data_IF_504693102709
#
_entry.id   IF_504693102709
#
_cell.length_a   1.000
_cell.length_b   1.000
_cell.length_c   1.000
_cell.angle_alpha   90.00
_cell.angle_beta   90.00
_cell.angle_gamma   90.00
#
_symmetry.space_group_name_H-M   'P 1'
#
loop_
_entity.id
_entity.type
_entity.pdbx_description
1 polymer ?
#
# COMPACT_ATOMS: atom_id res chain seq x y z
N UNK A 1 -50.95 47.79 31.46
CA UNK A 1 -49.71 47.79 32.73
C UNK A 1 -48.97 46.16 32.30
N UNK A 2 -48.06 46.12 32.03
CA UNK A 2 -47.32 45.07 30.95
C UNK A 2 -46.66 44.10 32.07
N UNK A 3 -47.18 43.09 31.37
CA UNK A 3 -46.82 41.12 32.09
C UNK A 3 -45.43 41.11 31.56
N UNK A 4 -44.59 41.42 32.85
CA UNK A 4 -43.21 40.10 32.32
C UNK A 4 -43.23 38.33 33.33
N UNK A 5 -43.39 37.74 32.23
CA UNK A 5 -43.27 36.37 31.89
C UNK A 5 -41.33 36.25 31.52
N UNK A 6 -40.85 35.65 33.19
CA UNK A 6 -39.73 35.15 33.23
C UNK A 6 -39.72 34.64 32.26
N UNK A 7 -38.65 34.30 31.45
CA UNK A 7 -37.93 33.61 30.02
C UNK A 7 -36.89 33.05 31.06
N UNK A 8 -36.67 31.92 31.42
CA UNK A 8 -35.26 30.88 31.60
C UNK A 8 -35.13 30.17 30.67
N UNK A 9 -34.05 30.89 29.53
CA UNK A 9 -33.27 30.55 28.97
C UNK A 9 -32.56 29.16 29.51
N UNK A 10 -32.34 28.05 29.26
CA UNK A 10 -31.69 27.05 29.44
C UNK A 10 -30.32 26.91 28.41
N UNK A 11 -29.64 27.38 28.55
CA UNK A 11 -28.52 27.19 28.12
C UNK A 11 -27.81 26.18 27.87
N UNK A 12 -28.05 24.78 26.86
CA UNK A 12 -27.57 23.43 26.74
C UNK A 12 -25.81 24.17 26.05
N UNK A 13 -25.03 23.94 27.05
CA UNK A 13 -23.43 23.65 26.72
C UNK A 13 -23.32 22.43 25.62
N UNK A 14 -23.42 22.31 24.74
CA UNK A 14 -23.66 21.03 23.33
C UNK A 14 -21.67 20.81 23.35
N UNK A 15 -21.14 20.22 24.51
CA UNK A 15 -19.98 20.18 24.28
C UNK A 15 -19.57 19.43 22.80
N UNK A 16 -19.74 19.78 21.81
CA UNK A 16 -19.32 18.87 20.44
C UNK A 16 -18.07 18.59 20.65
N UNK A 17 -18.15 17.14 20.92
CA UNK A 17 -16.51 16.39 20.56
C UNK A 17 -16.20 16.36 18.70
N UNK A 18 -15.43 17.58 18.96
CA UNK A 18 -15.09 17.48 17.54
C UNK A 18 -14.31 15.97 17.15
N UNK A 19 -14.89 15.20 16.45
CA UNK A 19 -14.51 14.31 16.21
C UNK A 19 -13.85 14.36 14.77
N UNK A 20 -12.04 14.72 15.01
CA UNK A 20 -11.09 14.65 14.24
C UNK A 20 -11.43 13.70 12.78
N UNK A 21 -11.90 13.95 12.04
CA UNK A 21 -12.06 12.96 10.96
C UNK A 21 -10.54 12.72 9.97
N UNK A 22 -9.32 12.78 10.92
CA UNK A 22 -8.53 12.40 10.13
C UNK A 22 -7.69 11.97 12.21
N UNK A 23 -7.11 11.08 11.83
CA UNK A 23 -6.40 10.99 13.34
C UNK A 23 -4.74 10.31 12.61
N UNK A 24 -3.92 11.39 14.03
CA UNK A 24 -2.68 10.97 13.85
C UNK A 24 -2.52 10.14 15.25
N UNK A 25 -1.52 8.55 14.90
CA UNK A 25 -1.13 7.90 15.70
C UNK A 25 -0.84 8.46 16.88
N UNK A 26 -0.73 8.23 18.49
CA UNK A 26 -0.46 8.75 19.49
C UNK A 26 1.14 8.05 19.43
N UNK A 27 1.84 7.00 19.12
CA UNK A 27 2.64 6.34 18.93
C UNK A 27 2.66 5.68 17.67
N UNK A 28 3.71 5.19 16.97
CA UNK A 28 3.99 4.28 15.85
C UNK A 28 5.10 3.79 16.18
N UNK A 29 5.16 2.04 16.45
CA UNK A 29 5.90 1.23 16.17
C UNK A 29 6.49 0.26 15.13
N UNK A 30 8.23 0.13 15.35
CA UNK A 30 9.05 -0.23 14.03
C UNK A 30 9.87 -1.61 14.66
N UNK A 31 10.66 -1.85 13.49
CA UNK A 31 11.51 -3.26 13.79
C UNK A 31 12.47 -2.77 13.55
N UNK A 32 13.23 -1.45 13.05
CA UNK A 32 14.65 -0.93 13.55
C UNK A 32 14.94 -1.28 14.59
N UNK A 33 16.51 -1.36 14.53
CA UNK A 33 17.07 -1.89 15.41
C UNK A 33 16.52 -2.82 16.74
N UNK A 34 16.17 -3.76 16.53
CA UNK A 34 15.20 -5.19 17.30
C UNK A 34 13.43 -4.55 17.58
N UNK A 35 13.35 -3.22 17.69
CA UNK A 35 11.73 -2.52 18.05
C UNK A 35 12.46 -1.21 18.10
N UNK A 36 11.46 -0.24 17.35
CA UNK A 36 11.47 1.39 17.49
C UNK A 36 10.30 2.19 17.81
N UNK A 37 10.47 2.82 18.55
CA UNK A 37 8.79 3.59 19.16
C UNK A 37 9.37 4.48 19.11
N UNK A 38 7.86 5.67 18.68
CA UNK A 38 8.00 7.17 18.10
C UNK A 38 6.68 7.69 18.13
N UNK A 39 6.94 8.93 19.21
CA UNK A 39 5.38 9.45 19.36
C UNK A 39 5.39 10.89 18.91
N UNK A 40 6.06 11.64 18.77
CA UNK A 40 5.85 13.06 18.09
C UNK A 40 7.68 13.74 17.51
N UNK A 41 7.95 13.00 17.42
CA UNK A 41 9.70 12.67 16.80
C UNK A 41 10.39 14.16 17.35
N UNK A 42 10.38 13.51 19.17
CA UNK A 42 11.44 14.46 19.80
C UNK A 42 12.37 13.85 19.80
N UNK A 43 13.91 14.68 20.30
CA UNK A 43 15.12 13.84 20.43
C UNK A 43 15.48 13.01 21.48
N UNK A 44 13.90 12.56 22.18
CA UNK A 44 14.15 11.40 23.03
C UNK A 44 13.91 9.90 22.36
N UNK A 45 13.33 9.76 21.00
CA UNK A 45 13.26 8.29 20.22
C UNK A 45 14.20 8.71 19.48
N UNK A 46 15.14 7.33 18.89
CA UNK A 46 15.99 7.48 17.80
C UNK A 46 15.71 7.42 16.73
N UNK A 47 16.36 8.12 16.08
CA UNK A 47 16.05 8.36 14.33
C UNK A 47 16.31 7.04 14.02
N UNK A 48 15.35 6.59 13.14
CA UNK A 48 15.58 5.10 11.93
C UNK A 48 16.72 5.83 11.06
N UNK A 49 17.65 4.78 11.03
CA UNK A 49 18.68 4.84 10.07
C UNK A 49 18.88 3.84 9.10
N UNK A 50 17.95 2.42 9.43
CA UNK A 50 18.01 1.45 8.17
C UNK A 50 16.42 1.18 8.08
N UNK A 51 16.08 0.05 7.33
CA UNK A 51 14.99 -0.42 7.20
C UNK A 51 14.18 -0.72 8.72
N UNK A 52 12.95 -0.04 8.50
CA UNK A 52 11.85 -0.08 9.50
C UNK A 52 10.36 -0.03 9.16
N UNK A 53 9.86 -1.55 9.10
CA UNK A 53 8.53 -1.68 9.14
C UNK A 53 7.97 -1.44 10.11
N UNK A 54 6.26 -0.78 9.35
CA UNK A 54 5.48 -0.68 10.53
C UNK A 54 5.09 -1.78 11.79
N UNK A 55 5.36 -1.77 12.98
CA UNK A 55 4.74 -3.35 13.45
C UNK A 55 3.16 -3.15 14.45
N UNK A 56 2.83 -1.80 14.36
CA UNK A 56 1.72 -1.30 14.71
C UNK A 56 1.93 0.51 15.19
N UNK A 57 0.70 1.09 15.56
CA UNK A 57 0.67 2.08 15.84
C UNK A 57 -0.61 1.97 17.33
N UNK A 58 -0.44 2.96 18.19
CA UNK A 58 -1.60 3.86 18.74
C UNK A 58 -2.46 4.86 18.84
N UNK A 59 -4.15 4.45 19.15
CA UNK A 59 -4.73 5.69 18.99
C UNK A 59 -5.72 5.31 19.97
N UNK A 60 -5.46 6.76 20.71
CA UNK A 60 -6.66 6.42 21.85
C UNK A 60 -6.37 5.63 22.93
N UNK A 61 -5.24 5.38 22.99
CA UNK A 61 -4.81 4.23 24.05
C UNK A 61 -5.01 2.84 23.83
N UNK A 62 -5.72 2.68 22.61
CA UNK A 62 -5.60 1.28 21.83
C UNK A 62 -4.36 1.19 21.29
N UNK A 63 -3.62 0.06 21.30
CA UNK A 63 -2.59 -0.28 19.67
C UNK A 63 -2.92 -1.30 19.35
N UNK A 64 -2.79 -1.99 17.55
CA UNK A 64 -2.85 -1.90 16.70
C UNK A 64 -2.09 -2.50 16.06
N UNK A 65 -2.12 -3.79 16.15
CA UNK A 65 -0.77 -4.53 14.88
C UNK A 65 -0.65 -4.04 13.63
N UNK A 66 0.17 -3.58 12.40
CA UNK A 66 0.24 -3.91 11.41
C UNK A 66 -0.17 -5.19 10.85
N UNK A 67 0.09 -6.35 11.37
CA UNK A 67 -0.12 -7.56 10.76
C UNK A 67 1.56 -7.92 10.92
N UNK A 68 2.44 -6.59 10.57
CA UNK A 68 4.39 -7.09 10.51
C UNK A 68 4.54 -7.82 11.87
N UNK A 69 4.79 -8.98 12.07
CA UNK A 69 5.86 -9.32 13.25
C UNK A 69 4.28 -9.15 14.39
N UNK A 70 3.56 -9.65 14.31
CA UNK A 70 2.39 -9.68 15.40
C UNK A 70 3.08 -9.97 17.00
N UNK A 71 4.35 -11.20 17.04
CA UNK A 71 4.55 -12.00 17.91
C UNK A 71 5.80 -10.70 18.35
N UNK A 72 6.62 -10.14 17.37
CA UNK A 72 7.46 -9.08 18.70
C UNK A 72 6.57 -8.09 18.92
N UNK A 73 5.48 -7.53 18.28
CA UNK A 73 4.57 -6.53 18.63
C UNK A 73 3.80 -6.68 19.81
N UNK A 74 3.46 -8.00 20.01
CA UNK A 74 2.52 -8.23 20.72
C UNK A 74 3.36 -8.58 22.38
N UNK A 75 4.71 -8.90 22.35
CA UNK A 75 5.92 -9.05 23.30
C UNK A 75 6.14 -7.82 23.80
N UNK A 76 5.69 -6.76 23.08
CA UNK A 76 6.77 -5.44 23.68
C UNK A 76 5.39 -4.23 24.22
N UNK A 77 4.51 -4.45 23.81
CA UNK A 77 3.14 -3.86 23.92
C UNK A 77 2.44 -4.24 24.68
N UNK A 78 2.18 -5.77 24.76
CA UNK A 78 1.42 -6.46 25.53
C UNK A 78 -0.60 -6.26 24.90
N UNK A 79 -1.14 -5.71 25.53
CA UNK A 79 -2.55 -5.82 24.98
C UNK A 79 -2.67 -4.89 23.26
N UNK A 80 -3.26 -5.95 22.25
CA UNK A 80 -3.23 -5.03 21.13
C UNK A 80 -4.65 -5.50 20.33
N UNK A 81 -4.92 -4.81 19.47
CA UNK A 81 -6.20 -5.22 18.55
C UNK A 81 -4.98 -5.91 17.36
N UNK A 82 -5.52 -7.48 16.74
CA UNK A 82 -4.47 -8.01 16.13
C UNK A 82 -5.42 -7.37 14.48
N UNK A 83 -4.84 -6.47 13.83
CA UNK A 83 -4.92 -6.11 12.73
C UNK A 83 -4.00 -6.53 11.69
N UNK A 84 -4.27 -6.45 10.33
CA UNK A 84 -3.39 -6.90 9.56
C UNK A 84 -3.62 -5.90 8.14
N UNK A 85 -3.08 -5.08 8.10
CA UNK A 85 -2.35 -4.17 6.83
C UNK A 85 -1.43 -4.59 5.91
N UNK A 86 -1.58 -4.07 4.72
CA UNK A 86 -1.08 -4.23 3.51
C UNK A 86 -0.78 -2.38 2.76
N UNK A 87 0.27 -2.34 2.24
CA UNK A 87 0.31 -1.53 1.30
C UNK A 87 -0.53 -1.23 -0.11
N UNK A 88 -1.31 -0.36 -0.19
CA UNK A 88 -2.04 -0.80 -1.66
C UNK A 88 -0.92 -0.17 -3.05
N UNK A 89 -1.51 -1.46 -3.91
CA UNK A 89 -0.56 -1.95 -4.98
C UNK A 89 -0.40 0.02 -5.95
N UNK A 90 0.47 0.14 -6.02
CA UNK A 90 0.78 1.28 -6.34
C UNK A 90 1.39 1.51 -7.55
N UNK A 91 0.66 1.92 -8.65
CA UNK A 91 1.39 2.64 -9.73
C UNK A 91 1.34 4.00 -10.44
N UNK A 92 1.80 4.83 -11.08
CA UNK A 92 2.35 5.93 -11.23
C UNK A 92 3.00 6.28 -12.30
N UNK A 93 2.33 7.55 -12.72
CA UNK A 93 3.20 8.24 -13.98
C UNK A 93 4.47 8.55 -13.66
N UNK A 94 5.46 8.61 -14.32
CA UNK A 94 6.79 8.77 -13.68
C UNK A 94 7.86 9.80 -14.72
N UNK A 95 6.60 10.78 -15.28
CA UNK A 95 7.25 11.52 -16.81
C UNK A 95 7.88 12.52 -16.13
N UNK A 96 8.26 12.85 -14.92
CA UNK A 96 8.66 14.45 -14.25
C UNK A 96 10.21 13.59 -14.30
N UNK A 97 11.02 15.18 -14.72
CA UNK A 97 12.88 14.83 -14.59
C UNK A 97 13.01 16.00 -13.96
N UNK A 98 12.03 16.72 -13.00
CA UNK A 98 12.64 17.46 -12.11
C UNK A 98 13.48 16.54 -10.97
N UNK A 99 14.72 17.84 -10.78
CA UNK A 99 15.71 17.64 -10.27
C UNK A 99 15.36 17.07 -8.32
N UNK A 100 14.23 17.72 -8.02
CA UNK A 100 13.91 17.07 -7.07
C UNK A 100 13.30 16.26 -6.52
N UNK A 101 12.34 15.50 -7.91
CA UNK A 101 12.03 14.51 -7.55
C UNK A 101 12.36 13.37 -7.64
N UNK A 102 12.68 12.96 -5.87
CA UNK A 102 13.63 11.61 -5.68
C UNK A 102 12.88 10.16 -4.94
N UNK A 103 13.43 9.33 -5.21
CA UNK A 103 14.05 8.20 -4.72
C UNK A 103 13.92 8.29 -3.23
N UNK A 104 13.95 8.19 -2.17
CA UNK A 104 14.48 7.83 -1.05
C UNK A 104 14.87 6.43 -0.31
N UNK A 105 15.85 6.05 0.36
CA UNK A 105 16.35 5.05 0.85
C UNK A 105 16.59 5.28 1.82
N UNK A 106 16.44 4.29 3.14
CA UNK A 106 17.64 4.32 4.21
C UNK A 106 19.08 4.44 4.25
N UNK A 107 19.50 5.40 5.05
CA UNK A 107 20.84 5.99 4.68
C UNK A 107 21.89 4.49 5.22
N UNK A 108 21.33 3.44 5.97
CA UNK A 108 22.04 2.10 6.26
C UNK A 108 21.18 1.52 5.17
N UNK A 109 21.60 -0.09 4.87
CA UNK A 109 20.90 -0.75 4.41
C UNK A 109 21.84 -2.62 5.00
N UNK A 110 20.99 -3.15 6.23
CA UNK A 110 21.96 -3.44 7.16
C UNK A 110 23.20 -3.41 7.32
N UNK A 111 23.46 -2.24 7.86
CA UNK A 111 24.17 -1.68 8.38
C UNK A 111 25.53 -1.43 7.47
N UNK A 112 25.29 -1.12 6.13
CA UNK A 112 25.54 -0.75 4.97
C UNK A 112 25.84 0.52 4.66
N UNK A 113 26.43 1.54 4.55
CA UNK A 113 26.06 2.81 4.18
C UNK A 113 25.86 3.49 2.74
N UNK A 114 24.57 3.81 2.48
CA UNK A 114 23.71 3.80 1.28
C UNK A 114 24.98 5.24 1.10
N UNK A 115 25.67 5.62 -0.48
CA UNK A 115 26.15 6.84 -0.48
C UNK A 115 26.59 6.20 -2.57
N UNK A 116 27.55 7.91 -2.76
CA UNK A 116 27.93 7.27 -3.73
C UNK A 116 28.56 6.15 -4.75
N UNK A 117 29.14 5.69 -3.31
CA UNK A 117 30.20 4.28 -3.92
C UNK A 117 29.15 3.12 -3.67
N UNK A 118 28.67 3.30 -2.42
CA UNK A 118 27.82 2.09 -2.39
C UNK A 118 26.50 2.33 -2.54
N UNK A 119 25.62 2.32 -3.65
CA UNK A 119 24.54 2.32 -4.05
C UNK A 119 23.95 0.92 -4.47
N UNK A 120 22.22 0.79 -4.05
CA UNK A 120 21.55 -0.36 -4.50
C UNK A 120 21.07 -0.43 -5.59
N UNK A 121 21.22 -1.36 -6.34
CA UNK A 121 20.24 -1.71 -7.92
C UNK A 121 19.20 -1.15 -7.76
N UNK A 122 18.85 0.02 -8.23
CA UNK A 122 17.53 0.81 -8.20
C UNK A 122 17.33 0.77 -10.19
N UNK A 123 16.54 -0.55 -9.81
CA UNK A 123 16.62 -1.50 -11.87
C UNK A 123 15.57 -0.24 -12.19
N UNK A 124 16.21 0.19 -13.39
CA UNK A 124 14.90 0.82 -14.09
C UNK A 124 14.01 -0.04 -14.87
N UNK A 125 13.83 -0.90 -14.82
CA UNK A 125 12.38 -2.03 -14.81
C UNK A 125 11.80 -2.36 -13.58
N UNK A 126 12.18 -1.32 -12.61
CA UNK A 126 11.70 -1.72 -11.46
C UNK A 126 10.64 -0.34 -11.53
N UNK A 127 9.07 -0.85 -11.29
CA UNK A 127 7.56 0.24 -11.32
C UNK A 127 8.72 1.33 -10.35
N UNK A 128 8.70 2.64 -9.66
CA UNK A 128 8.70 3.47 -8.90
C UNK A 128 7.54 3.30 -7.85
N UNK A 129 6.69 2.85 -8.30
CA UNK A 129 5.31 2.20 -7.43
C UNK A 129 5.70 1.22 -6.45
N UNK A 130 6.94 0.56 -6.57
CA UNK A 130 7.33 -0.43 -5.47
C UNK A 130 7.84 -0.05 -4.58
N UNK A 131 8.77 1.58 -4.52
CA UNK A 131 8.86 2.52 -3.31
C UNK A 131 7.68 2.33 -2.61
N UNK A 132 6.54 2.49 -3.27
CA UNK A 132 5.61 3.10 -2.23
C UNK A 132 5.27 1.65 -1.58
N UNK A 133 5.34 0.68 -1.49
CA UNK A 133 5.05 -0.51 -1.36
C UNK A 133 6.34 -1.49 -1.01
N UNK A 134 7.76 -1.02 -0.26
CA UNK A 134 8.49 -1.78 0.06
C UNK A 134 8.74 -2.09 1.48
N UNK A 135 9.30 -2.92 1.60
CA UNK A 135 9.21 -4.22 2.88
C UNK A 135 8.46 -4.65 3.29
N UNK A 136 7.78 -5.73 4.48
CA UNK A 136 7.32 -6.56 4.98
C UNK A 136 5.65 -5.90 5.03
N UNK A 137 4.72 -6.27 3.98
CA UNK A 137 3.62 -6.03 3.57
C UNK A 137 3.42 -4.49 3.27
N UNK A 138 5.03 -4.13 2.29
CA UNK A 138 4.47 -2.78 1.95
C UNK A 138 4.99 -1.65 3.18
N UNK A 139 5.10 -1.92 3.86
CA UNK A 139 4.98 -0.46 5.44
C UNK A 139 6.32 -0.73 6.18
N UNK A 140 7.53 -0.25 5.23
CA UNK A 140 8.31 0.70 5.38
C UNK A 140 8.36 2.12 5.34
N UNK A 141 8.93 2.12 6.70
CA UNK A 141 8.91 3.78 6.80
C UNK A 141 10.03 4.30 6.30
N UNK A 142 11.27 3.58 5.88
CA UNK A 142 12.75 4.26 5.53
C UNK A 142 12.80 4.02 4.20
N UNK A 143 11.99 3.77 2.97
CA UNK A 143 11.72 4.04 1.45
C UNK A 143 10.69 4.77 0.86
N UNK A 144 10.66 5.54 0.25
CA UNK A 144 9.62 6.82 -0.59
C UNK A 144 9.82 7.18 -1.93
N UNK A 145 9.21 7.62 -2.33
CA UNK A 145 9.32 8.56 -3.75
C UNK A 145 8.55 10.35 -2.95
N UNK A 146 9.60 10.63 -3.13
CA UNK A 146 9.37 12.26 -2.47
C UNK A 146 9.13 13.44 -3.97
N UNK A 147 8.55 14.54 -3.95
CA UNK A 147 7.72 15.31 -4.38
C UNK A 147 7.04 14.41 -5.74
N UNK A 148 6.32 13.77 -5.84
CA UNK A 148 5.46 13.12 -6.70
C UNK A 148 4.79 14.33 -7.52
N UNK A 149 4.69 14.30 -8.62
CA UNK A 149 4.01 14.87 -9.37
C UNK A 149 2.09 14.95 -9.30
N UNK A 150 1.54 16.35 -9.24
CA UNK A 150 0.37 15.98 -8.73
C UNK A 150 -0.43 15.16 -10.27
N UNK A 151 -0.98 13.84 -8.97
CA UNK A 151 -2.06 13.26 -10.36
C UNK A 151 -2.33 12.09 -9.31
N UNK A 152 -3.43 11.29 -9.49
CA UNK A 152 -4.44 10.25 -8.73
C UNK A 152 -3.61 9.08 -8.30
N UNK A 153 -3.51 8.96 -7.30
CA UNK A 153 -3.16 7.50 -6.92
C UNK A 153 -4.84 6.54 -6.85
N UNK A 154 -4.76 5.70 -7.69
CA UNK A 154 -6.28 4.71 -7.91
C UNK A 154 -6.22 3.37 -7.76
N UNK A 155 -6.87 3.18 -6.71
CA UNK A 155 -7.00 2.05 -6.04
C UNK A 155 -8.42 1.00 -5.96
N UNK A 156 -8.32 0.41 -6.41
CA UNK A 156 -9.61 -0.69 -6.43
C UNK A 156 -10.11 -1.87 -5.54
N UNK A 157 -11.08 -1.23 -4.77
CA UNK A 157 -11.32 -1.64 -2.96
C UNK A 157 -12.77 -1.92 -3.23
N UNK A 158 -13.63 -2.40 -3.99
CA UNK A 158 -14.73 -3.08 -4.51
C UNK A 158 -14.64 -3.43 -5.86
N UNK A 159 -14.70 -4.91 -6.10
CA UNK A 159 -14.61 -5.41 -7.25
C UNK A 159 -15.06 -6.96 -7.20
N UNK A 160 -14.37 -7.56 -5.87
CA UNK A 160 -15.65 -9.21 -6.30
C UNK A 160 -16.13 -9.37 -4.60
N UNK A 161 -15.36 -8.59 -3.14
CA UNK A 161 -15.53 -9.29 -2.11
C UNK A 161 -15.86 -8.01 -0.96
N UNK A 162 -16.61 -6.68 -1.58
CA UNK A 162 -17.08 -5.86 -0.67
C UNK A 162 -15.75 -4.76 0.33
N UNK A 163 -16.06 -3.82 -0.22
CA UNK A 163 -16.04 -3.44 1.71
C UNK A 163 -16.40 -4.18 2.66
N UNK A 164 -16.01 -4.78 3.76
CA UNK A 164 -16.64 -5.64 5.19
C UNK A 164 -17.62 -4.34 5.93
N UNK A 165 -18.88 -5.14 5.65
CA UNK A 165 -19.85 -4.40 6.39
C UNK A 165 -19.70 -4.06 7.67
N UNK A 166 -19.19 -4.91 8.56
CA UNK A 166 -18.70 -5.20 9.84
C UNK A 166 -17.76 -4.08 10.05
N UNK A 167 -16.86 -3.54 9.54
CA UNK A 167 -15.63 -2.74 9.28
C UNK A 167 -16.21 -1.13 9.51
N UNK A 168 -17.45 -0.75 8.88
CA UNK A 168 -17.20 0.46 8.92
C UNK A 168 -17.83 1.08 10.38
N UNK A 169 -18.09 0.56 11.07
CA UNK A 169 -17.87 1.07 12.55
C UNK A 169 -17.68 0.52 13.13
N UNK A 170 -16.58 -0.06 13.45
CA UNK A 170 -16.02 -1.16 13.95
C UNK A 170 -14.97 -0.14 15.24
N UNK A 171 -14.47 1.02 14.76
CA UNK A 171 -13.88 2.16 14.95
C UNK A 171 -12.55 1.88 15.45
N UNK A 172 -11.96 0.74 14.26
CA UNK A 172 -10.83 0.30 13.87
C UNK A 172 -10.21 0.99 12.94
N UNK A 173 -9.40 1.61 12.69
CA UNK A 173 -8.35 2.37 11.85
C UNK A 173 -8.87 1.17 10.48
N UNK A 174 -8.95 1.90 9.58
CA UNK A 174 -8.92 1.14 8.56
C UNK A 174 -7.89 1.35 6.94
N UNK A 175 -7.50 2.63 7.08
CA UNK A 175 -6.63 3.31 6.50
C UNK A 175 -5.97 3.71 6.80
N UNK A 176 -4.38 3.44 6.13
CA UNK A 176 -3.27 4.23 6.94
C UNK A 176 -2.38 5.20 5.72
N UNK A 177 -2.08 6.12 5.95
CA UNK A 177 -1.22 7.15 4.82
C UNK A 177 -0.48 7.75 5.44
N UNK A 178 1.03 7.72 4.26
CA UNK A 178 1.71 8.51 5.19
C UNK A 178 2.29 9.41 4.29
N UNK A 179 3.23 10.66 4.77
CA UNK A 179 3.54 11.99 4.30
C UNK A 179 5.56 11.74 5.42
N UNK A 180 6.23 11.89 4.27
CA UNK A 180 7.55 11.78 4.91
C UNK A 180 8.30 13.43 4.17
N UNK A 181 9.55 13.64 4.89
CA UNK A 181 9.91 14.65 4.19
C UNK A 181 9.61 16.42 4.82
N UNK A 182 9.89 16.93 4.08
CA UNK A 182 9.10 18.22 4.89
C UNK A 182 7.98 18.70 3.44
N UNK A 183 6.92 18.05 4.04
CA UNK A 183 5.54 18.83 2.96
C UNK A 183 5.19 20.49 3.33
N UNK A 184 5.03 20.84 1.84
CA UNK A 184 4.05 22.43 1.65
C UNK A 184 2.85 22.69 2.31
N UNK A 185 2.00 23.87 1.92
CA UNK A 185 1.06 24.20 2.66
C UNK A 185 -0.14 23.40 1.59
N UNK A 186 0.09 22.63 0.80
CA UNK A 186 -0.87 21.93 -0.74
C UNK A 186 -1.19 21.01 0.23
N UNK A 187 -2.40 20.53 0.02
CA UNK A 187 -2.99 19.47 0.62
C UNK A 187 -3.21 18.41 -0.21
N UNK A 188 -2.94 16.93 0.39
CA UNK A 188 -3.25 15.84 -0.47
C UNK A 188 -4.76 15.70 0.16
N UNK A 189 -5.43 14.77 -1.31
CA UNK A 189 -7.12 14.72 -0.68
C UNK A 189 -7.32 13.30 -0.88
N UNK A 190 -7.95 12.10 0.12
CA UNK A 190 -8.33 11.43 -0.03
C UNK A 190 -9.85 11.13 -0.13
N UNK A 191 -10.20 10.03 -0.85
CA UNK A 191 -11.72 9.96 -1.24
C UNK A 191 -11.87 8.56 -1.49
N UNK A 192 -12.59 8.17 -1.10
CA UNK A 192 -13.95 6.92 -1.94
C UNK A 192 -14.69 7.59 -3.27
N UNK A 193 -14.64 6.83 -4.43
CA UNK A 193 -15.46 7.40 -5.33
C UNK A 193 -16.18 5.84 -5.97
N UNK A 194 -16.87 6.08 -6.67
CA UNK A 194 -17.91 4.96 -8.12
C UNK A 194 -16.95 4.57 -9.15
N UNK A 195 -17.45 3.93 -9.80
CA UNK A 195 -16.49 3.60 -11.17
C UNK A 195 -16.31 4.43 -12.02
N UNK A 196 -17.34 5.40 -12.13
CA UNK A 196 -17.33 6.92 -12.79
C UNK A 196 -16.87 8.17 -12.18
N UNK A 197 -16.06 7.79 -11.18
CA UNK A 197 -15.46 8.41 -10.39
C UNK A 197 -15.92 9.74 -9.27
N UNK A 198 -16.97 9.90 -9.35
CA UNK A 198 -17.60 10.30 -8.15
C UNK A 198 -17.57 10.15 -7.42
N UNK A 199 -17.49 11.22 -5.76
CA UNK A 199 -17.19 11.29 -4.51
C UNK A 199 -18.19 10.29 -4.06
N UNK A 200 -17.94 8.90 -3.37
CA UNK A 200 -19.05 8.25 -2.61
C UNK A 200 -18.77 8.97 -1.01
N UNK A 201 -19.97 9.40 -0.39
CA UNK A 201 -19.36 9.52 1.30
C UNK A 201 -18.65 11.31 1.10
N UNK A 202 -17.65 11.66 1.61
CA UNK A 202 -16.79 13.07 1.81
C UNK A 202 -15.42 12.51 1.72
N UNK A 203 -15.23 13.44 1.27
CA UNK A 203 -13.46 13.69 1.07
C UNK A 203 -12.79 14.23 2.26
N UNK A 204 -11.65 14.04 2.07
CA UNK A 204 -10.50 14.22 3.36
C UNK A 204 -9.37 15.26 2.65
N UNK A 205 -9.19 16.45 2.64
CA UNK A 205 -8.23 17.29 2.68
C UNK A 205 -7.28 17.63 3.97
N UNK A 206 -6.04 16.85 3.24
CA UNK A 206 -4.88 17.17 4.37
C UNK A 206 -3.87 17.76 4.17
N UNK A 207 -3.69 18.89 5.13
CA UNK A 207 -2.46 19.72 4.79
C UNK A 207 -1.45 19.25 6.19
N UNK A 208 -0.76 18.75 5.03
CA UNK A 208 0.61 17.43 6.22
C UNK A 208 1.66 18.72 7.24
N UNK A 209 1.79 19.95 6.41
CA UNK A 209 2.68 20.50 7.40
C UNK A 209 2.19 21.03 8.53
N UNK A 210 0.76 20.96 8.79
CA UNK A 210 0.57 21.17 10.07
C UNK A 210 0.75 19.71 11.32
N UNK A 211 0.46 18.75 10.57
CA UNK A 211 0.37 17.54 11.19
C UNK A 211 1.96 17.75 11.91
N UNK A 212 1.91 17.32 13.14
CA UNK A 212 3.01 16.90 13.86
C UNK A 212 3.43 15.56 13.38
N UNK A 213 4.94 15.55 13.35
CA UNK A 213 5.35 14.66 13.21
C UNK A 213 5.44 13.40 14.14
N UNK A 214 4.88 11.82 13.41
CA UNK A 214 5.40 10.87 13.98
C UNK A 214 6.49 10.33 14.58
N UNK A 215 7.41 10.47 13.89
CA UNK A 215 8.79 9.87 13.88
C UNK A 215 9.98 10.93 12.93
N UNK A 216 10.93 10.19 12.62
CA UNK A 216 12.00 11.01 11.99
C UNK A 216 12.72 9.62 10.84
N UNK A 217 13.44 9.40 9.79
CA UNK A 217 14.44 8.59 9.69
C UNK A 217 15.60 9.45 8.70
N UNK A 218 17.00 8.52 8.42
CA UNK A 218 17.97 9.01 7.67
C UNK A 218 17.91 8.65 7.03
N UNK A 219 18.32 9.45 5.90
CA UNK A 219 17.83 9.23 4.22
C UNK A 219 19.22 9.58 3.55
N UNK A 220 18.83 8.49 2.17
CA UNK A 220 20.13 8.76 1.10
C UNK A 220 18.88 8.91 -0.08
N UNK A 221 19.16 9.95 -0.90
CA UNK A 221 18.59 10.11 -2.44
C UNK A 221 19.01 10.27 -3.49
N UNK A 222 18.27 9.52 -4.40
CA UNK A 222 18.51 9.30 -6.09
C UNK A 222 17.04 9.92 -6.84
N UNK A 223 17.50 10.60 -8.16
CA UNK A 223 17.16 11.20 -8.79
C UNK A 223 16.04 10.22 -9.27
N UNK A 224 14.71 10.29 -9.23
CA UNK A 224 13.25 9.47 -9.56
C UNK A 224 13.04 9.46 -11.05
N UNK A 225 13.22 10.57 -11.51
CA UNK A 225 13.17 11.18 -13.16
C UNK A 225 13.59 10.64 -14.39
N UNK A 226 15.10 10.22 -14.05
CA UNK A 226 16.20 9.66 -14.65
C UNK A 226 16.46 8.18 -14.61
N UNK A 227 16.94 7.49 -15.50
CA UNK A 227 17.41 6.30 -15.86
C UNK A 227 18.94 6.21 -16.22
N UNK A 228 20.15 5.80 -15.89
CA UNK A 228 20.12 4.86 -13.86
C UNK A 228 19.83 6.17 -13.63
N UNK A 229 18.75 5.68 -12.01
CA UNK A 229 18.29 6.22 -10.94
C UNK A 229 20.24 6.94 -10.23
N UNK A 230 20.95 7.83 -10.49
CA UNK A 230 22.08 8.14 -9.83
C UNK A 230 21.75 8.80 -8.69
N UNK A 231 22.83 8.42 -7.61
CA UNK A 231 22.83 9.18 -6.40
C UNK A 231 22.78 10.72 -6.32
N UNK A 232 21.70 11.00 -5.08
CA UNK A 232 21.71 12.75 -5.25
C UNK A 232 23.21 13.18 -4.18
N UNK A 233 24.30 14.10 -4.92
CA UNK A 233 25.27 14.55 -4.58
C UNK A 233 24.75 15.66 -3.88
N UNK A 234 23.87 16.50 -4.39
CA UNK A 234 23.39 18.27 -3.76
C UNK A 234 23.26 18.18 -2.44
N UNK A 235 24.57 19.16 -2.05
CA UNK A 235 24.73 19.18 -0.46
C UNK A 235 23.68 19.41 0.68
N UNK A 236 23.20 18.64 1.45
CA UNK A 236 22.02 18.84 2.01
C UNK A 236 20.97 17.73 1.80
N UNK A 237 20.91 17.22 0.87
CA UNK A 237 19.72 16.17 0.58
C UNK A 237 20.17 14.72 1.21
N UNK A 238 21.23 13.83 0.62
CA UNK A 238 21.80 12.52 1.32
C UNK A 238 22.52 12.78 2.93
N UNK A 239 21.82 12.01 3.49
CA UNK A 239 22.43 11.42 4.67
C UNK A 239 22.16 12.45 5.86
N UNK A 240 20.66 12.78 5.51
CA UNK A 240 19.98 13.91 6.52
C UNK A 240 18.53 13.36 6.78
N UNK A 241 18.06 14.34 7.72
CA UNK A 241 16.82 13.28 8.37
C UNK A 241 15.74 14.02 8.09
N UNK A 242 14.79 13.11 7.89
CA UNK A 242 13.14 13.81 7.46
C UNK A 242 12.17 12.96 8.23
N UNK A 243 11.14 14.35 8.37
CA UNK A 243 10.30 13.40 9.14
C UNK A 243 9.31 12.39 8.61
N UNK A 244 8.72 11.59 9.47
CA UNK A 244 7.70 10.70 8.90
C UNK A 244 6.91 11.26 9.66
N UNK A 245 5.61 11.24 9.05
CA UNK A 245 4.13 11.44 9.42
C UNK A 245 3.41 10.29 9.09
N UNK A 246 2.45 9.82 10.06
CA UNK A 246 1.18 8.99 9.78
C UNK A 246 -0.26 9.53 9.74
N UNK A 247 -0.63 9.12 9.46
CA UNK A 247 -2.44 9.46 9.64
C UNK A 247 -3.02 8.02 9.48
N UNK A 248 -4.01 7.91 10.22
CA UNK A 248 -5.16 6.57 10.28
C UNK A 248 -6.70 7.70 10.07
N UNK A 249 -7.38 6.55 9.04
CA UNK A 249 -8.95 7.25 8.70
C UNK A 249 -9.64 5.71 9.02
N UNK A 250 -10.63 5.96 9.38
CA UNK A 250 -12.03 4.40 9.69
C UNK A 250 -12.78 4.94 8.02
N UNK A 251 -13.15 3.87 7.77
CA UNK A 251 -14.26 4.11 6.56
C UNK A 251 -15.22 5.34 6.82
N UNK A 252 -15.86 4.65 8.01
CA UNK A 252 -16.98 6.24 8.69
C UNK A 252 -16.41 7.41 8.42
N UNK A 253 -15.02 7.82 8.40
CA UNK A 253 -14.57 9.13 8.47
C UNK A 253 -14.66 9.22 6.79
N UNK A 254 -14.57 8.56 5.91
CA UNK A 254 -15.27 8.84 4.86
C UNK A 254 -16.77 9.15 4.34
N UNK A 255 -17.35 8.70 5.78
CA UNK A 255 -19.02 9.63 5.26
C UNK A 255 -19.39 7.48 4.62
N UNK A 256 -18.47 7.00 4.46
CA UNK A 256 -19.25 5.37 4.22
C UNK A 256 -19.60 4.50 5.36
N UNK A 257 -21.43 4.29 4.79
CA UNK A 257 -22.20 3.67 5.13
C UNK A 257 -22.72 2.41 4.66
N UNK A 258 -23.45 1.40 5.61
CA UNK A 258 -24.47 0.60 4.96
C UNK A 258 -25.14 0.94 4.01
N UNK A 259 -25.46 1.81 3.88
CA UNK A 259 -26.25 2.14 2.23
C UNK A 259 -25.92 2.61 1.00
N UNK A 260 -24.12 3.34 1.36
CA UNK A 260 -23.10 3.59 0.41
C UNK A 260 -22.27 2.29 -0.02
N UNK A 261 -21.66 1.88 0.81
CA UNK A 261 -20.40 1.21 0.70
C UNK A 261 -20.05 0.45 -0.48
N UNK A 262 -21.17 -0.12 -1.16
CA UNK A 262 -20.94 -0.78 -2.08
C UNK A 262 -20.74 -0.05 -3.62
N UNK A 263 -21.38 1.29 -3.44
CA UNK A 263 -20.90 2.37 -4.45
C UNK A 263 -19.00 2.53 -4.18
N UNK A 264 -18.51 2.38 -3.01
CA UNK A 264 -17.62 3.11 -3.10
C UNK A 264 -16.28 1.89 -4.19
N UNK A 265 -16.30 2.17 -4.91
CA UNK A 265 -15.26 1.43 -5.80
C UNK A 265 -14.29 1.29 -5.82
N UNK A 266 -13.21 2.98 -5.69
CA UNK A 266 -11.79 3.17 -5.52
C UNK A 266 -11.78 3.93 -4.60
N UNK A 267 -10.74 3.70 -3.31
CA UNK A 267 -10.37 4.86 -2.85
C UNK A 267 -9.07 5.42 -3.44
N UNK A 268 -9.24 6.94 -3.62
CA UNK A 268 -8.20 7.87 -4.29
C UNK A 268 -7.63 8.67 -3.41
N UNK A 269 -6.36 8.27 -3.73
CA UNK A 269 -5.02 9.17 -3.32
C UNK A 269 -4.65 10.48 -4.64
N UNK A 270 -5.49 12.00 -4.10
CA UNK A 270 -4.84 12.90 -4.99
C UNK A 270 -3.66 13.62 -4.41
N UNK A 271 -2.38 13.46 -4.88
CA UNK A 271 -0.98 14.07 -4.55
C UNK A 271 -1.32 15.61 -5.07
N UNK A 272 -1.03 16.38 -3.93
CA UNK A 272 -0.47 17.48 -4.15
C UNK A 272 0.76 18.51 -5.07
N UNK A 273 1.72 17.52 -5.38
CA UNK A 273 2.71 17.72 -6.34
C UNK A 273 3.64 18.02 -5.55
N UNK A 274 3.53 18.02 -4.02
CA UNK A 274 4.64 18.15 -3.16
C UNK A 274 4.79 17.03 -2.22
N UNK A 275 3.86 15.96 -2.24
CA UNK A 275 3.72 14.47 -1.89
C UNK A 275 4.87 13.80 -1.63
N UNK A 276 5.62 13.65 -0.30
CA UNK A 276 6.21 12.65 -0.28
C UNK A 276 5.98 11.24 0.41
N UNK A 277 5.52 10.22 -0.49
CA UNK A 277 4.74 9.17 0.14
C UNK A 277 5.81 7.83 0.29
N UNK A 278 5.38 7.10 1.59
CA UNK A 278 5.96 5.72 2.16
C UNK A 278 5.54 4.84 1.65
N UNK A 279 4.20 4.99 2.53
CA UNK A 279 2.99 4.02 1.28
C UNK A 279 1.92 4.70 1.85
N UNK A 280 0.54 3.98 1.35
CA UNK A 280 -0.89 4.43 1.86
C UNK A 280 -1.09 3.07 1.71
N UNK A 281 -1.94 2.47 2.67
CA UNK A 281 -2.81 0.76 3.14
C UNK A 281 -3.74 0.88 3.51
N UNK A 282 -4.14 -0.28 3.84
CA UNK A 282 -6.08 -0.72 4.18
C UNK A 282 -5.58 -2.06 5.00
N UNK A 283 -6.53 -2.05 5.71
CA UNK A 283 -6.90 -2.88 6.50
C UNK A 283 -7.21 -4.08 5.79
N UNK A 284 -6.82 -5.11 5.54
CA UNK A 284 -7.30 -6.71 5.08
C UNK A 284 -8.24 -7.25 5.51
N UNK A 285 -9.06 -6.79 6.86
CA UNK A 285 -10.11 -7.12 7.30
C UNK A 285 -11.36 -6.21 7.02
N UNK A 286 -10.76 -5.45 6.67
CA UNK A 286 -11.75 -4.12 6.16
C UNK A 286 -12.48 -3.76 4.71
N UNK A 287 -10.96 -4.26 3.66
CA UNK A 287 -10.83 -4.18 1.95
C UNK A 287 -10.06 -5.26 1.32
N UNK A 288 -10.82 -5.61 0.25
CA UNK A 288 -9.70 -6.53 -0.53
C UNK A 288 -10.10 -5.40 -1.86
N UNK A 289 -8.92 -6.19 -2.26
CA UNK A 289 -8.08 -5.56 -3.57
C UNK A 289 -7.26 -6.51 -4.48
N UNK A 290 -7.49 -5.79 -6.12
CA UNK A 290 -7.23 -6.77 -7.23
C UNK A 290 -5.33 -6.10 -7.28
N UNK A 291 -4.44 -6.81 -7.46
CA UNK A 291 -3.73 -7.04 -8.19
C UNK A 291 -3.49 -7.19 -9.16
N UNK A 292 -3.96 -6.05 -10.16
CA UNK A 292 -3.93 -5.88 -11.80
C UNK A 292 -3.03 -4.89 -11.99
N UNK A 293 -1.90 -5.16 -11.66
CA UNK A 293 -0.94 -4.03 -12.58
C UNK A 293 -1.27 -3.73 -14.00
N UNK A 294 -1.55 -2.53 -14.23
CA UNK A 294 -1.83 -1.78 -15.73
C UNK A 294 -0.61 -2.73 -16.47
N UNK A 295 -1.15 -3.24 -17.82
CA UNK A 295 -0.65 -3.65 -18.55
C UNK A 295 0.28 -2.78 -19.21
N UNK A 296 1.97 -2.66 -19.10
CA UNK A 296 2.25 -1.70 -19.69
C UNK A 296 2.23 -1.26 -20.86
N UNK A 297 1.40 0.20 -21.07
CA UNK A 297 0.82 0.42 -22.42
C UNK A 297 1.59 1.50 -23.02
N UNK A 298 3.06 1.73 -22.03
CA UNK A 298 3.76 2.85 -22.91
C UNK A 298 5.68 2.48 -22.44
N UNK A 299 6.24 2.24 -23.10
CA UNK A 299 7.82 1.84 -22.59
C UNK A 299 8.53 0.12 -23.17
N UNK A 300 9.56 -0.23 -22.50
CA UNK A 300 9.92 -1.42 -22.95
C UNK A 300 9.56 -2.73 -22.38
N UNK A 301 8.01 -3.10 -22.62
CA UNK A 301 7.31 -4.01 -22.62
C UNK A 301 7.86 -5.09 -23.12
N UNK A 302 8.34 -6.44 -22.02
CA UNK A 302 9.43 -7.16 -22.55
C UNK A 302 8.17 -8.40 -23.26
N UNK A 303 8.65 -8.93 -23.86
CA UNK A 303 8.33 -9.74 -25.18
C UNK A 303 7.77 -10.87 -24.21
N UNK A 304 6.15 -11.71 -24.51
CA UNK A 304 6.09 -12.87 -24.37
C UNK A 304 6.50 -13.85 -25.18
N UNK A 305 7.31 -14.43 -25.13
CA UNK A 305 8.01 -14.90 -26.13
C UNK A 305 7.94 -16.65 -26.49
N UNK A 306 7.64 -17.37 -25.23
CA UNK A 306 6.15 -18.45 -25.33
C UNK A 306 4.90 -18.62 -25.36
N UNK A 307 4.05 -19.10 -26.43
CA UNK A 307 3.30 -19.58 -26.46
C UNK A 307 2.62 -20.85 -27.23
N UNK A 308 1.11 -21.00 -26.93
CA UNK A 308 0.41 -22.18 -27.67
C UNK A 308 -0.40 -21.67 -28.18
N UNK A 309 -1.22 -21.67 -29.48
CA UNK A 309 -2.39 -21.36 -29.79
C UNK A 309 -2.76 -22.59 -31.02
N UNK A 310 -3.90 -22.08 -30.53
CA UNK A 310 -4.86 -23.44 -31.72
C UNK A 310 -5.37 -22.58 -32.94
N UNK A 311 -4.83 -21.29 -33.42
CA UNK A 311 -5.42 -20.59 -34.17
C UNK A 311 -4.26 -20.34 -35.97
N UNK A 312 -3.29 -20.95 -35.44
CA UNK A 312 -2.26 -21.44 -36.36
C UNK A 312 -1.30 -20.05 -36.37
N UNK A 313 -1.29 -19.41 -35.31
CA UNK A 313 -0.08 -18.25 -35.58
C UNK A 313 1.19 -17.96 -34.64
N UNK A 314 1.35 -18.90 -34.63
CA UNK A 314 2.97 -19.30 -33.94
C UNK A 314 3.46 -19.36 -35.52
N UNK A 315 4.24 -18.58 -35.68
CA UNK A 315 5.86 -17.98 -36.00
C UNK A 315 4.96 -17.55 -37.43
N UNK A 316 3.70 -17.22 -37.29
CA UNK A 316 3.28 -16.17 -38.37
C UNK A 316 3.90 -14.58 -38.78
N UNK A 317 4.35 -14.49 -40.13
CA UNK A 317 5.10 -13.29 -40.28
C UNK A 317 3.70 -12.04 -40.18
N UNK A 318 4.10 -11.06 -39.59
CA UNK A 318 3.57 -10.14 -39.46
C UNK A 318 2.60 -9.77 -38.18
N UNK A 319 1.89 -10.61 -37.49
CA UNK A 319 1.44 -10.83 -36.14
C UNK A 319 2.15 -10.52 -35.40
N UNK A 320 3.35 -10.70 -35.30
CA UNK A 320 3.86 -10.83 -34.03
C UNK A 320 3.76 -11.62 -32.76
N UNK A 321 2.79 -12.71 -33.31
CA UNK A 321 2.14 -13.42 -32.16
C UNK A 321 3.33 -14.88 -31.45
N UNK A 322 3.45 -14.93 -30.42
CA UNK A 322 2.87 -14.22 -28.85
C UNK A 322 3.43 -13.26 -28.76
N UNK A 323 4.68 -12.39 -29.29
CA UNK A 323 5.58 -11.50 -28.94
C UNK A 323 4.62 -10.06 -28.83
N UNK A 324 3.33 -9.88 -29.41
CA UNK A 324 2.42 -8.63 -29.43
C UNK A 324 2.13 -8.90 -27.93
N UNK A 325 1.74 -10.00 -26.70
CA UNK A 325 1.89 -9.85 -25.94
C UNK A 325 2.53 -9.41 -25.24
N UNK A 326 2.94 -8.50 -24.14
CA UNK A 326 3.43 -8.19 -23.24
C UNK A 326 3.82 -8.26 -21.32
N UNK A 327 4.87 -8.62 -20.96
CA UNK A 327 4.93 -9.08 -19.46
C UNK A 327 4.49 -10.59 -19.27
N UNK A 328 3.54 -11.51 -19.96
CA UNK A 328 3.71 -12.50 -19.67
C UNK A 328 4.80 -13.92 -19.70
N UNK A 329 5.13 -14.76 -19.26
CA UNK A 329 5.91 -15.72 -19.25
C UNK A 329 5.27 -16.79 -20.54
N UNK A 330 3.70 -16.64 -20.68
CA UNK A 330 3.32 -17.52 -21.65
C UNK A 330 2.04 -17.56 -21.83
N UNK A 331 1.87 -17.42 -23.50
CA UNK A 331 0.56 -16.92 -23.66
C UNK A 331 -0.14 -18.18 -24.43
N UNK A 332 -1.37 -18.58 -23.95
CA UNK A 332 -2.03 -19.33 -24.29
C UNK A 332 -3.33 -18.97 -25.32
N UNK A 333 -3.63 -19.42 -26.48
CA UNK A 333 -4.56 -18.79 -27.39
C UNK A 333 -5.90 -19.69 -27.94
N UNK A 334 -6.94 -19.75 -27.71
CA UNK A 334 -7.75 -20.55 -28.36
C UNK A 334 -9.20 -20.13 -28.60
N UNK A 335 -10.11 -20.13 -29.47
CA UNK A 335 -11.61 -20.05 -29.55
C UNK A 335 -12.21 -21.02 -29.47
N UNK A 336 -12.00 -22.53 -29.04
CA UNK A 336 -12.55 -23.59 -29.66
C UNK A 336 -11.59 -24.43 -28.95
N UNK A 337 -10.62 -24.31 -28.04
CA UNK A 337 -10.25 -25.96 -27.02
C UNK A 337 -9.95 -24.67 -25.82
N UNK A 338 -10.46 -25.71 -24.37
CA UNK A 338 -10.20 -25.04 -23.35
C UNK A 338 -9.15 -25.76 -22.57
N UNK A 339 -8.45 -24.77 -21.68
CA UNK A 339 -7.38 -25.22 -20.67
C UNK A 339 -7.53 -25.95 -19.88
N UNK A 340 -7.10 -27.28 -19.53
CA UNK A 340 -7.69 -27.93 -18.43
C UNK A 340 -6.38 -28.38 -17.72
N UNK A 341 -6.36 -27.92 -16.51
CA UNK A 341 -5.00 -28.36 -16.12
C UNK A 341 -5.00 -29.87 -14.97
N UNK A 342 -4.30 -30.48 -14.99
CA UNK A 342 -4.55 -31.81 -14.19
C UNK A 342 -4.95 -31.21 -12.89
N UNK A 343 -6.46 -32.73 -12.88
CA UNK A 343 -7.07 -32.69 -11.82
C UNK A 343 -6.93 -34.15 -10.86
N UNK A 344 -7.07 -33.32 -9.80
CA UNK A 344 -6.69 -34.12 -8.74
C UNK A 344 -7.96 -34.40 -7.44
N UNK A 345 -7.88 -35.33 -6.96
CA UNK A 345 -8.93 -35.03 -5.67
C UNK A 345 -7.65 -34.56 -4.28
N UNK A 346 -8.40 -34.03 -3.32
CA UNK A 346 -7.79 -33.36 -2.50
C UNK A 346 -6.49 -35.04 -2.12
N UNK A 347 -7.49 -35.89 -1.32
CA UNK A 347 -6.40 -37.00 -1.20
C UNK A 347 -5.18 -37.22 -2.44
N UNK A 348 -5.78 -36.98 -3.53
CA UNK A 348 -4.20 -37.29 -4.82
C UNK A 348 -3.37 -36.48 -4.49
N UNK A 349 -3.51 -35.60 -4.03
CA UNK A 349 -2.32 -34.63 -3.64
C UNK A 349 -1.08 -35.11 -2.91
N UNK A 350 -1.42 -36.37 -1.96
CA UNK A 350 -0.36 -36.93 -1.17
C UNK A 350 0.63 -38.05 -2.57
N UNK A 351 -0.23 -38.00 -3.50
CA UNK A 351 0.72 -38.40 -4.63
C UNK A 351 1.70 -37.45 -5.53
N UNK A 352 1.55 -36.64 -5.63
CA UNK A 352 2.91 -35.78 -6.17
C UNK A 352 4.13 -35.85 -5.33
N UNK A 353 5.04 -36.70 -4.70
CA UNK A 353 5.79 -36.91 -4.26
C UNK A 353 6.65 -35.53 -4.18
N UNK A 354 7.05 -34.59 -5.49
CA UNK A 354 8.09 -33.74 -5.78
C UNK A 354 7.57 -32.55 -5.90
N UNK A 355 6.43 -31.99 -5.04
CA UNK A 355 6.02 -30.65 -5.91
C UNK A 355 6.78 -29.30 -5.76
N UNK A 356 6.80 -28.72 -6.54
CA UNK A 356 7.80 -27.58 -6.92
C UNK A 356 6.78 -26.19 -6.50
N UNK A 357 7.27 -25.32 -5.70
CA UNK A 357 6.68 -23.59 -5.65
C UNK A 357 5.97 -23.02 -6.87
N UNK A 358 4.64 -22.83 -6.92
CA UNK A 358 4.04 -22.52 -7.97
C UNK A 358 3.46 -23.38 -8.92
N UNK A 359 3.40 -24.90 -8.30
CA UNK A 359 3.09 -25.83 -9.30
C UNK A 359 1.43 -26.00 -8.73
N UNK A 360 0.07 -26.17 -10.04
CA UNK A 360 -1.09 -25.70 -10.55
C UNK A 360 -1.62 -27.09 -10.50
N UNK A 361 -2.81 -27.35 -9.83
CA UNK A 361 -3.96 -28.58 -9.91
C UNK A 361 -5.00 -27.97 -9.94
N UNK A 362 -6.43 -28.86 -10.46
CA UNK A 362 -7.61 -28.62 -10.23
C UNK A 362 -7.41 -29.61 -9.06
N UNK A 363 -8.24 -28.96 -7.99
CA UNK A 363 -8.52 -30.09 -7.17
C UNK A 363 -10.28 -30.65 -7.25
N UNK A 364 -10.62 -31.42 -7.54
CA UNK A 364 -11.79 -31.83 -7.98
C UNK A 364 -12.42 -32.36 -6.52
N UNK A 365 -12.35 -32.60 -5.07
CA UNK A 365 -13.06 -32.31 -3.70
C UNK A 365 -13.14 -31.41 -3.29
N UNK A 366 -12.27 -30.11 -2.93
CA UNK A 366 -12.41 -28.68 -2.93
C UNK A 366 -12.88 -27.96 -4.25
N UNK A 367 -13.08 -28.33 -5.19
CA UNK A 367 -13.97 -27.96 -6.34
C UNK A 367 -12.82 -25.95 -7.04
N UNK A 368 -11.69 -26.28 -6.63
CA UNK A 368 -10.46 -24.99 -6.72
C UNK A 368 -9.38 -25.35 -7.21
N UNK A 369 -8.67 -24.60 -7.83
CA UNK A 369 -7.49 -24.30 -8.21
C UNK A 369 -6.77 -24.34 -7.05
N UNK A 370 -5.78 -25.36 -6.64
CA UNK A 370 -4.51 -25.40 -6.00
C UNK A 370 -3.15 -24.96 -6.59
N UNK A 371 -2.43 -24.43 -5.79
CA UNK A 371 -1.08 -23.86 -6.15
C UNK A 371 -0.53 -24.53 -4.99
N UNK A 372 0.79 -25.16 -4.80
CA UNK A 372 1.65 -25.51 -4.32
C UNK A 372 2.19 -24.32 -3.69
N UNK A 373 2.67 -24.09 -2.48
CA UNK A 373 3.16 -22.92 -2.01
C UNK A 373 4.57 -23.11 -1.76
N UNK A 374 4.53 -23.97 -1.04
CA UNK A 374 6.09 -24.53 -0.24
C UNK A 374 5.84 -25.44 0.25
N UNK A 375 7.05 -26.33 1.02
CA UNK A 375 7.19 -27.55 2.12
C UNK A 375 6.41 -26.94 3.25
N UNK A 376 6.76 -25.83 3.48
CA UNK A 376 5.84 -25.61 5.18
C UNK A 376 4.51 -25.08 4.78
N UNK A 377 3.77 -24.28 3.87
CA UNK A 377 2.37 -24.27 3.84
C UNK A 377 1.85 -25.46 3.13
N UNK A 378 2.36 -26.46 2.03
CA UNK A 378 1.70 -27.37 1.26
C UNK A 378 0.74 -26.36 -0.06
N UNK A 379 -0.17 -27.54 -0.24
CA UNK A 379 -1.41 -26.90 -1.11
C UNK A 379 -2.01 -26.34 -0.49
N UNK A 380 -2.43 -25.25 -1.45
CA UNK A 380 -3.39 -24.10 -1.06
C UNK A 380 -4.74 -23.56 -2.25
N UNK A 381 -5.77 -23.79 -1.80
CA UNK A 381 -6.87 -23.07 -2.93
C UNK A 381 -6.27 -22.09 -3.83
N UNK A 382 -6.41 -21.27 -4.71
CA UNK A 382 -6.06 -19.78 -4.85
C UNK A 382 -7.68 -19.58 -5.20
N UNK A 383 -8.25 -19.37 -3.94
CA UNK A 383 -9.69 -18.89 -3.82
C UNK A 383 -9.62 -17.20 -3.42
N UNK A 384 -8.25 -16.72 -3.12
CA UNK A 384 -7.85 -15.52 -2.80
C UNK A 384 -7.29 -14.96 -3.67
N UNK A 385 -7.67 -13.69 -4.47
CA UNK A 385 -6.88 -13.09 -5.55
C UNK A 385 -6.16 -12.06 -4.67
N UNK A 386 -4.74 -12.35 -4.31
CA UNK A 386 -3.76 -11.78 -3.38
C UNK A 386 -2.22 -11.18 -4.40
N UNK A 387 -1.69 -10.30 -3.84
CA UNK A 387 -1.01 -9.75 -4.48
C UNK A 387 0.19 -10.29 -4.16
N UNK A 388 0.71 -10.71 -5.00
CA UNK A 388 2.44 -11.53 -4.35
C UNK A 388 2.97 -10.45 -3.31
#
# INVERSE_FOLDING_TARGET
>A
MIFYKKAFVLIAFFTGYFFDSQVRPDVIYGDYNTFWTSHNNSGTYATAQDTNNLLGFSVGGVNYSSGVNPTLFGARVGTYVNENYRAFPTSFSVGSTSTNYLIGIPRYVNGVLQDQTNRPSLSCDTSLGYYLRDGLNGLDLSTAVFNIPRQDLTFYVNVLADINPTCISDNIPDIIVTQVGAPSTSFDVFKFTDINGNTVGVQRDVNFSSVTPSGSALWSFYFAGNCPHNYNSGSGFSGTTRDIRVLTFKLSDFGITLSNYQNAVKFVQVLSGDSDVAFSAYSTNSLSLYCLENATITGTALDTRTGITSQGRAGATGDNWPMVRKGGFLALESNRKAFVPTRVTTAGLANITNPVEGMMVYDTTENCLKIYANSTVGWKCFNKKTCP
#
